data_IF_340719907312
#
_entry.id   IF_340719907312
#
_cell.length_a   1.000
_cell.length_b   1.000
_cell.length_c   1.000
_cell.angle_alpha   90.00
_cell.angle_beta   90.00
_cell.angle_gamma   90.00
#
_symmetry.space_group_name_H-M   'P 1'
#
loop_
_entity.id
_entity.type
_entity.pdbx_description
1 polymer ?
#
# COMPACT_ATOMS: atom_id res chain seq x y z
N UNK A 1 -4.22 -10.92 1.61
CA UNK A 1 -5.27 -10.82 2.05
C UNK A 1 -4.50 -9.84 3.44
N UNK A 2 -5.52 -8.86 2.55
CA UNK A 2 -5.60 -7.53 4.38
C UNK A 2 -6.41 -8.27 5.05
N UNK A 3 -6.45 -7.54 6.35
CA UNK A 3 -7.86 -7.43 7.26
C UNK A 3 -8.00 -6.35 8.18
N UNK A 4 -8.85 -5.34 8.12
CA UNK A 4 -9.69 -4.57 8.23
C UNK A 4 -9.35 -4.57 10.02
N UNK A 5 -8.75 -3.79 10.85
CA UNK A 5 -8.94 -3.32 11.94
C UNK A 5 -9.32 -1.99 12.04
N UNK A 6 -9.42 -1.53 13.55
CA UNK A 6 -10.45 -0.41 14.14
C UNK A 6 -9.73 1.16 13.31
N UNK A 7 -8.68 1.12 12.83
CA UNK A 7 -7.64 2.36 12.36
C UNK A 7 -6.59 1.70 10.96
N UNK A 8 -7.06 0.90 10.37
CA UNK A 8 -6.47 0.57 9.22
C UNK A 8 -6.05 -0.71 8.86
N UNK A 9 -5.38 -0.76 7.77
CA UNK A 9 -5.69 -2.99 7.14
C UNK A 9 -3.89 -3.57 7.70
N UNK A 10 -4.08 -4.63 8.08
CA UNK A 10 -2.96 -5.34 8.31
C UNK A 10 -2.52 -6.74 7.24
N UNK A 11 -1.37 -6.71 7.36
CA UNK A 11 -1.15 -8.03 5.89
C UNK A 11 0.43 -8.48 6.07
N UNK A 12 0.57 -9.35 5.31
CA UNK A 12 2.19 -9.45 4.36
C UNK A 12 3.34 -8.72 4.05
N UNK A 13 4.14 -8.53 4.06
CA UNK A 13 4.78 -7.18 3.75
C UNK A 13 5.05 -7.96 2.01
N UNK A 14 5.28 -7.07 0.97
CA UNK A 14 5.76 -7.38 -0.23
C UNK A 14 7.03 -7.41 -0.19
N UNK A 15 8.14 -6.47 0.39
CA UNK A 15 8.98 -5.71 0.18
C UNK A 15 10.17 -6.90 0.86
N UNK A 16 9.65 -7.92 1.87
CA UNK A 16 10.51 -9.18 2.29
C UNK A 16 9.43 -10.14 2.34
N UNK A 17 10.57 -11.56 2.64
CA UNK A 17 9.89 -12.78 2.30
C UNK A 17 9.72 -13.19 3.98
N UNK A 18 8.72 -12.71 4.47
CA UNK A 18 8.35 -12.92 6.02
C UNK A 18 6.92 -13.22 6.35
N UNK A 19 6.71 -15.13 6.62
CA UNK A 19 5.14 -15.28 7.05
C UNK A 19 4.83 -14.26 7.89
N UNK A 20 5.27 -13.57 8.67
CA UNK A 20 4.33 -12.67 10.23
C UNK A 20 3.87 -10.91 9.17
N UNK A 21 2.78 -11.24 9.92
CA UNK A 21 1.80 -9.84 9.19
C UNK A 21 2.62 -8.71 9.96
N UNK A 22 4.02 -8.24 9.36
CA UNK A 22 4.55 -7.41 9.70
C UNK A 22 3.57 -5.85 8.90
N UNK A 23 3.09 -6.20 8.05
CA UNK A 23 2.28 -4.44 7.13
C UNK A 23 1.49 -4.06 7.95
N UNK A 24 1.35 -2.57 8.33
CA UNK A 24 0.28 -1.85 8.89
C UNK A 24 -0.03 -0.80 7.57
N UNK A 25 -1.09 -0.56 7.13
CA UNK A 25 -1.95 0.49 6.41
C UNK A 25 -2.51 1.26 6.82
N UNK A 26 -2.02 2.94 7.30
CA UNK A 26 -3.33 3.43 8.16
C UNK A 26 -3.82 4.56 6.82
N UNK A 27 -5.45 4.13 7.19
CA UNK A 27 -6.08 4.76 6.31
C UNK A 27 -6.52 6.43 6.33
N UNK A 28 -6.04 6.75 7.97
CA UNK A 28 -6.50 7.84 8.21
C UNK A 28 -5.22 8.55 8.11
N UNK A 29 -3.85 8.23 8.30
CA UNK A 29 -2.47 8.69 7.71
C UNK A 29 -2.30 8.82 6.46
N UNK A 30 -2.88 7.93 5.35
CA UNK A 30 -2.72 7.42 4.52
C UNK A 30 -1.19 7.36 4.20
N UNK A 31 -0.71 6.55 4.70
CA UNK A 31 0.81 5.63 4.68
C UNK A 31 0.97 3.99 5.05
N UNK A 32 1.99 3.52 4.56
CA UNK A 32 2.02 2.10 5.14
C UNK A 32 3.77 1.74 5.83
N UNK A 33 3.32 1.33 6.80
CA UNK A 33 4.63 0.68 7.23
C UNK A 33 4.68 -0.81 7.54
N UNK A 34 6.12 -1.20 7.36
CA UNK A 34 6.44 -2.39 7.50
C UNK A 34 7.37 -2.48 9.11
N UNK A 35 6.58 -3.33 10.06
CA UNK A 35 7.69 -3.26 10.98
C UNK A 35 8.63 -4.41 11.22
N UNK A 36 8.62 -5.22 9.95
CA UNK A 36 9.98 -6.39 10.16
C UNK A 36 10.95 -5.53 9.25
N UNK A 37 10.89 -4.94 8.45
CA UNK A 37 11.63 -4.22 7.25
C UNK A 37 11.98 -3.11 7.34
N UNK A 38 11.26 -2.42 8.02
CA UNK A 38 11.48 -1.03 7.90
C UNK A 38 10.60 -0.29 6.63
N UNK A 39 9.85 -0.65 5.55
CA UNK A 39 9.53 -0.38 4.16
C UNK A 39 8.30 0.58 4.75
N UNK A 40 8.32 1.61 4.36
CA UNK A 40 7.60 2.88 5.00
C UNK A 40 7.40 3.32 4.29
N UNK A 41 6.52 4.49 3.38
CA UNK A 41 5.71 5.11 2.42
C UNK A 41 4.30 5.90 2.29
N UNK A 42 4.06 6.84 1.38
CA UNK A 42 2.83 6.81 1.00
C UNK A 42 2.41 6.32 -0.13
N UNK A 43 1.24 6.28 -0.87
CA UNK A 43 0.94 5.36 -1.74
C UNK A 43 1.33 5.20 -3.20
N UNK A 44 2.30 6.72 -3.50
CA UNK A 44 3.24 6.33 -4.62
C UNK A 44 4.50 5.45 -4.07
N UNK A 45 5.33 5.19 -2.75
CA UNK A 45 5.70 4.51 -2.72
C UNK A 45 5.49 3.19 -2.40
N UNK A 46 4.57 2.87 -1.71
CA UNK A 46 3.69 1.96 -1.88
C UNK A 46 3.52 0.98 -3.33
N UNK A 47 3.30 1.88 -4.63
CA UNK A 47 3.41 1.76 -5.80
C UNK A 47 4.19 1.10 -6.61
N UNK A 48 5.42 2.37 -6.26
CA UNK A 48 6.69 1.54 -6.97
C UNK A 48 7.33 0.52 -6.23
N UNK A 49 7.02 0.43 -5.11
CA UNK A 49 7.42 -1.30 -4.40
C UNK A 49 6.67 -2.59 -5.02
N UNK A 50 5.03 -2.21 -4.74
CA UNK A 50 4.63 -3.76 -5.17
C UNK A 50 4.92 -4.25 -6.64
N UNK A 51 4.82 -2.83 -7.50
CA UNK A 51 4.77 -3.02 -8.90
C UNK A 51 6.04 -3.28 -9.55
N UNK A 52 7.22 -2.30 -8.48
CA UNK A 52 8.37 -2.31 -8.93
C UNK A 52 8.83 -1.73 -10.49
N UNK A 53 8.34 -0.24 -10.15
CA UNK A 53 8.36 0.68 -11.01
C UNK A 53 8.89 1.72 -10.63
N UNK A 54 10.10 2.73 -11.47
CA UNK A 54 9.70 3.96 -11.06
C UNK A 54 8.91 4.72 -10.71
N UNK A 55 9.44 6.33 -10.01
CA UNK A 55 7.99 6.75 -9.14
C UNK A 55 7.28 7.91 -10.38
N UNK A 56 7.75 8.13 -11.60
CA UNK A 56 6.88 8.83 -12.42
C UNK A 56 6.19 7.64 -12.97
N UNK A 57 6.21 6.28 -13.11
CA UNK A 57 5.50 5.40 -13.85
C UNK A 57 4.33 5.15 -12.69
N UNK A 58 4.95 5.22 -11.76
CA UNK A 58 4.01 5.25 -10.26
C UNK A 58 2.89 6.44 -9.88
N UNK A 59 3.39 7.44 -10.07
CA UNK A 59 2.36 8.82 -10.11
C UNK A 59 1.71 8.36 -11.35
N UNK A 60 1.55 8.20 -12.41
CA UNK A 60 0.95 7.81 -13.39
C UNK A 60 -0.13 6.49 -12.99
N UNK A 61 0.05 5.59 -12.69
CA UNK A 61 -0.82 4.54 -12.03
C UNK A 61 -1.65 5.00 -11.33
N UNK A 62 -1.39 5.57 -10.03
CA UNK A 62 -2.27 6.17 -8.73
C UNK A 62 -3.38 7.44 -9.54
N UNK A 63 -2.77 8.58 -10.62
CA UNK A 63 -3.46 9.23 -11.12
C UNK A 63 -4.83 7.96 -11.82
N UNK A 64 -4.35 7.16 -12.91
CA UNK A 64 -5.20 6.18 -13.36
C UNK A 64 -6.29 5.70 -12.58
N UNK A 65 -5.95 5.30 -10.99
CA UNK A 65 -6.51 4.93 -10.09
C UNK A 65 -7.90 5.57 -9.56
N UNK A 66 -7.24 6.95 -9.38
CA UNK A 66 -8.09 7.85 -8.98
C UNK A 66 -9.06 8.71 -10.02
N UNK A 67 -8.78 8.59 -11.62
CA UNK A 67 -9.63 8.97 -12.43
C UNK A 67 -10.62 7.86 -12.55
N UNK A 68 -10.36 6.89 -12.58
CA UNK A 68 -11.35 5.98 -12.78
C UNK A 68 -12.35 5.38 -11.14
N UNK A 69 -12.23 6.58 -9.96
CA UNK A 69 -12.45 6.11 -8.84
C UNK A 69 -14.00 6.31 -8.47
N UNK A 70 -14.86 6.25 -9.89
CA UNK A 70 -16.55 6.96 -9.39
C UNK A 70 -17.07 5.55 -9.38
N UNK A 71 -16.84 4.62 -10.37
CA UNK A 71 -17.36 3.18 -9.97
C UNK A 71 -17.03 2.14 -9.38
N UNK A 72 -17.37 1.90 -8.31
CA UNK A 72 -17.20 0.36 -7.78
C UNK A 72 -17.26 -0.20 -6.26
N UNK A 73 -18.11 0.80 -5.55
CA UNK A 73 -18.28 -0.24 -4.29
C UNK A 73 -19.77 -0.45 -4.28
N UNK A 74 -20.37 -1.84 -4.72
CA UNK A 74 -21.43 -2.59 -4.35
C UNK A 74 -21.12 -3.86 -3.77
#
# INVERSE_FOLDING_TARGET
MLKEHASGLRGRCPAHRDPSRSLYVSTVLDRFHCFGCGAGGDAVRWIMMRDRIDRGSAEVRLARWRAGGSSGHR
#
